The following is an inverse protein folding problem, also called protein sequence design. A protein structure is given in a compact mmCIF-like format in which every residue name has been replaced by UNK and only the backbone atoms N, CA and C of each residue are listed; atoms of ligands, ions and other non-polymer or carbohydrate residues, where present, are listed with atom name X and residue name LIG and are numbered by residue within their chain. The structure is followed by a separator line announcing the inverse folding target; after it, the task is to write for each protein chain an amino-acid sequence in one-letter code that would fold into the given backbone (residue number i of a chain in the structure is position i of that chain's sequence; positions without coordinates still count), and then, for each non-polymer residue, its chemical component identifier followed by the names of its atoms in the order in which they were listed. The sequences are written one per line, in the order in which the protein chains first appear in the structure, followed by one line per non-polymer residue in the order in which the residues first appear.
data_IF_847935881726
#
_entry.id   IF_847935881726
#
_cell.length_a   1.000
_cell.length_b   1.000
_cell.length_c   1.000
_cell.angle_alpha   90.00
_cell.angle_beta   90.00
_cell.angle_gamma   90.00
#
_symmetry.space_group_name_H-M   'P 1'
#
loop_
_entity.id
_entity.type
_entity.pdbx_description
1 polymer ?
#
# COMPACT_ATOMS: atom_id res chain seq x y z
N UNK A 1 4.60 9.13 2.95
CA UNK A 1 4.70 9.11 4.55
C UNK A 1 5.42 7.50 4.89
N UNK A 2 6.65 7.68 5.80
CA UNK A 2 7.37 6.64 6.57
C UNK A 2 7.23 6.39 8.17
N UNK A 3 6.93 6.19 9.11
CA UNK A 3 6.97 5.92 10.14
C UNK A 3 6.25 7.00 10.99
N UNK A 4 4.95 7.33 10.36
CA UNK A 4 4.22 8.58 10.36
C UNK A 4 4.74 9.93 10.17
N UNK A 5 6.27 9.78 9.29
CA UNK A 5 6.37 11.27 8.67
C UNK A 5 6.49 11.30 7.77
N UNK A 6 6.61 12.30 6.82
CA UNK A 6 6.56 13.44 5.33
C UNK A 6 7.45 12.85 4.89
N UNK A 7 7.66 12.54 3.69
CA UNK A 7 8.83 12.20 3.50
C UNK A 7 8.92 12.73 1.28
N UNK A 8 9.66 13.32 1.61
CA UNK A 8 10.66 13.54 -0.01
C UNK A 8 10.56 12.77 -1.09
N UNK A 9 10.21 12.51 -2.47
CA UNK A 9 10.77 11.67 -3.46
C UNK A 9 11.04 12.42 -4.32
N UNK A 10 12.85 12.04 -4.45
CA UNK A 10 13.15 12.89 -5.98
C UNK A 10 13.69 11.62 -6.94
N UNK A 11 14.10 11.57 -8.58
CA UNK A 11 14.77 11.27 -8.90
C UNK A 11 15.69 11.82 -9.19
N UNK A 12 17.05 11.20 -9.58
CA UNK A 12 18.47 11.51 -9.39
C UNK A 12 19.17 10.32 -10.32
N UNK A 13 19.82 10.70 -11.04
CA UNK A 13 21.03 10.39 -11.80
C UNK A 13 20.35 8.63 -11.67
N UNK A 14 19.30 8.58 -12.63
CA UNK A 14 18.78 6.98 -12.67
C UNK A 14 17.99 6.10 -11.36
N UNK A 15 18.52 7.13 -10.27
CA UNK A 15 17.94 6.27 -9.15
C UNK A 15 16.68 6.98 -8.51
N UNK A 16 15.81 6.73 -7.40
CA UNK A 16 14.56 6.98 -6.73
C UNK A 16 15.05 7.06 -5.40
N UNK A 17 15.39 8.32 -5.09
CA UNK A 17 15.87 8.64 -3.49
C UNK A 17 14.69 9.05 -3.01
N UNK A 18 14.13 8.04 -1.52
CA UNK A 18 13.52 8.99 -0.46
C UNK A 18 14.01 9.88 0.48
N UNK A 19 13.60 10.85 0.44
CA UNK A 19 14.22 11.87 1.60
C UNK A 19 13.13 12.16 3.01
N UNK A 20 14.15 12.24 4.44
CA UNK A 20 13.28 12.93 5.27
C UNK A 20 14.56 13.78 6.18
N UNK A 21 13.87 14.74 5.74
CA UNK A 21 14.57 16.66 6.40
C UNK A 21 15.57 16.30 5.51
N UNK A 22 15.64 16.12 4.26
CA UNK A 22 16.64 15.87 3.40
C UNK A 22 18.00 15.17 3.33
N UNK A 23 17.82 14.60 4.01
CA UNK A 23 18.59 13.17 4.21
C UNK A 23 17.99 11.79 3.66
N UNK A 24 18.62 11.23 2.62
CA UNK A 24 18.27 9.93 2.35
C UNK A 24 18.14 8.93 2.99
N UNK A 25 16.95 8.47 3.02
CA UNK A 25 16.74 7.20 3.94
C UNK A 25 16.45 5.64 3.08
N UNK A 26 16.13 5.82 2.04
CA UNK A 26 16.18 5.01 1.19
C UNK A 26 17.15 5.39 -0.14
N UNK A 27 17.54 4.13 -0.75
CA UNK A 27 17.86 4.42 -2.37
C UNK A 27 17.42 3.42 -3.27
N UNK A 28 17.31 3.68 -4.43
CA UNK A 28 16.83 2.37 -5.47
C UNK A 28 17.13 2.83 -6.85
N UNK A 29 17.91 1.39 -7.83
CA UNK A 29 17.77 2.10 -8.79
C UNK A 29 16.84 1.75 -9.56
N UNK A 30 16.63 2.77 -10.36
CA UNK A 30 15.44 3.03 -11.24
C UNK A 30 15.65 1.30 -12.13
N UNK A 31 14.40 0.87 -12.79
CA UNK A 31 14.60 -0.10 -13.52
C UNK A 31 13.47 -0.23 -14.22
N UNK A 32 14.30 -0.04 -15.70
CA UNK A 32 12.90 -0.19 -16.86
C UNK A 32 12.54 -1.75 -17.18
N UNK A 33 11.60 -2.43 -16.34
CA UNK A 33 11.18 -3.77 -16.91
C UNK A 33 9.93 -3.91 -16.40
N UNK A 34 9.54 -4.58 -17.60
CA UNK A 34 7.75 -4.75 -17.36
C UNK A 34 7.65 -5.37 -16.39
N UNK A 35 6.94 -4.92 -15.59
CA UNK A 35 6.50 -5.76 -14.21
C UNK A 35 7.13 -5.88 -13.15
N UNK A 36 8.32 -5.29 -13.27
CA UNK A 36 9.32 -5.16 -12.15
C UNK A 36 8.86 -4.39 -10.72
N UNK A 37 8.42 -5.50 -9.94
CA UNK A 37 9.12 -4.68 -8.44
C UNK A 37 9.84 -4.92 -7.85
N UNK A 38 10.59 -3.93 -7.07
CA UNK A 38 11.61 -3.28 -6.57
C UNK A 38 11.32 -3.33 -5.12
N UNK A 39 11.61 -3.98 -4.24
CA UNK A 39 11.75 -4.15 -2.65
C UNK A 39 12.84 -3.52 -2.17
N UNK A 40 12.77 -2.57 -1.14
CA UNK A 40 13.75 -2.23 -0.36
C UNK A 40 14.45 -3.04 -0.09
N UNK A 41 15.53 -3.40 0.29
CA UNK A 41 16.44 -4.50 1.02
C UNK A 41 15.82 -4.57 2.32
N UNK A 42 15.64 -5.69 3.04
CA UNK A 42 15.17 -5.03 4.73
C UNK A 42 14.25 -4.93 4.81
N UNK A 43 12.89 -4.42 3.75
CA UNK A 43 11.70 -3.96 3.90
C UNK A 43 10.78 -5.16 4.44
N UNK A 44 11.21 -5.79 5.27
CA UNK A 44 10.32 -7.24 5.90
C UNK A 44 11.24 -8.04 6.71
N UNK A 45 12.54 -7.16 6.79
CA UNK A 45 13.42 -8.51 7.76
C UNK A 45 12.35 -8.57 9.35
N UNK A 46 12.11 -9.71 9.57
CA UNK A 46 11.37 -9.54 10.92
C UNK A 46 10.49 -10.19 10.53
N UNK A 47 9.13 -10.00 9.57
CA UNK A 47 8.63 -10.19 9.18
C UNK A 47 8.52 -11.85 8.60
N UNK A 48 7.93 -12.64 9.85
CA UNK A 48 7.31 -14.34 9.92
C UNK A 48 6.54 -14.41 8.59
N UNK A 49 5.38 -13.46 8.41
CA UNK A 49 4.22 -13.90 7.44
C UNK A 49 5.13 -14.02 5.88
N UNK A 50 4.47 -14.54 5.59
CA UNK A 50 4.66 -15.25 4.02
C UNK A 50 6.44 -14.72 3.17
N UNK A 51 7.21 -15.11 3.73
CA UNK A 51 8.32 -15.33 2.94
C UNK A 51 8.68 -14.10 2.57
N UNK A 52 8.69 -12.82 2.92
CA UNK A 52 8.58 -11.53 2.11
C UNK A 52 7.61 -11.07 1.26
N UNK A 53 6.65 -11.75 1.15
CA UNK A 53 5.77 -11.68 0.63
C UNK A 53 4.72 -10.60 1.66
N UNK A 54 4.21 -8.93 1.27
CA UNK A 54 2.96 -8.44 1.47
C UNK A 54 2.11 -8.91 2.19
N UNK A 55 1.62 -10.17 1.16
CA UNK A 55 0.33 -11.02 1.07
C UNK A 55 1.32 -12.90 0.64
N UNK A 56 0.01 -13.23 1.05
CA UNK A 56 -0.06 -14.79 0.40
C UNK A 56 0.51 -14.75 -1.51
N UNK A 57 1.13 -15.11 -1.62
CA UNK A 57 0.46 -14.98 -3.75
C UNK A 57 -0.33 -15.18 -3.92
N UNK A 58 -1.70 -14.56 -4.53
CA UNK A 58 -2.87 -15.14 -5.29
C UNK A 58 -2.70 -16.04 -6.05
N UNK A 59 -3.35 -17.04 -5.68
CA UNK A 59 -3.73 -18.03 -6.52
C UNK A 59 -5.07 -17.72 -6.42
N UNK A 60 -6.07 -18.03 -8.00
CA UNK A 60 -7.24 -18.52 -7.96
C UNK A 60 -7.38 -19.76 -7.75
N UNK A 61 -8.55 -19.77 -6.99
CA UNK A 61 -9.06 -21.26 -6.10
C UNK A 61 -10.46 -20.92 -6.72
N UNK A 62 -11.03 -22.16 -7.88
CA UNK A 62 -12.10 -22.27 -7.62
C UNK A 62 -12.83 -22.63 -7.03
N UNK A 63 -14.07 -22.05 -6.44
CA UNK A 63 -15.27 -21.86 -5.57
C UNK A 63 -16.14 -22.80 -6.39
N UNK A 64 -16.56 -23.55 -5.19
CA UNK A 64 -17.62 -24.79 -5.92
C UNK A 64 -19.20 -23.93 -6.28
N UNK A 65 -19.39 -22.94 -5.37
CA UNK A 65 -20.34 -21.83 -5.70
C UNK A 65 -20.21 -20.38 -5.34
N UNK A 66 -20.46 -19.67 -6.24
CA UNK A 66 -20.66 -18.21 -6.14
C UNK A 66 -21.06 -17.92 -4.52
N UNK A 67 -19.98 -17.63 -3.86
CA UNK A 67 -20.19 -17.54 -2.86
C UNK A 67 -20.36 -15.86 -2.39
N UNK A 68 -21.17 -15.39 -3.20
CA UNK A 68 -20.65 -13.74 -3.45
C UNK A 68 -22.38 -12.95 -2.33
N UNK A 69 -21.82 -12.99 -1.36
CA UNK A 69 -22.34 -12.17 -0.48
C UNK A 69 -23.44 -10.88 -1.44
N UNK A 70 -24.81 -11.77 -1.53
CA UNK A 70 -25.73 -10.72 -2.03
C UNK A 70 -26.66 -9.48 -1.29
N UNK A 71 -25.76 -8.35 -0.83
CA UNK A 71 -26.06 -7.17 -0.13
C UNK A 71 -27.53 -6.12 -0.74
N UNK A 72 -28.17 -5.52 0.18
CA UNK A 72 -29.18 -4.69 -0.60
C UNK A 72 -28.32 -3.46 -0.69
N UNK A 73 -29.20 -2.78 -1.53
CA UNK A 73 -27.57 -1.26 -1.55
C UNK A 73 -28.13 0.10 -0.47
N UNK A 74 -29.13 -0.63 0.40
CA UNK A 74 -29.30 0.39 1.53
C UNK A 74 -28.47 0.03 2.58
N UNK A 75 -26.77 -1.00 2.35
CA UNK A 75 -26.23 -1.05 3.12
C UNK A 75 -25.08 -0.14 2.90
N UNK A 76 -24.99 0.46 1.47
CA UNK A 76 -24.36 1.67 1.43
C UNK A 76 -24.80 3.08 1.56
N UNK A 77 -26.24 3.36 1.88
CA UNK A 77 -26.99 4.18 2.64
C UNK A 77 -26.60 4.62 4.37
N UNK A 78 -26.82 3.12 4.94
CA UNK A 78 -25.80 3.08 6.41
C UNK A 78 -24.55 3.49 6.44
N UNK A 79 -23.91 3.37 5.64
CA UNK A 79 -22.10 3.62 5.81
C UNK A 79 -21.66 5.33 5.09
N UNK A 80 -23.06 5.66 4.58
CA UNK A 80 -22.82 7.45 4.00
C UNK A 80 -23.03 8.37 5.48
N UNK A 81 -24.39 7.55 6.58
CA UNK A 81 -24.21 8.66 7.66
C UNK A 81 -23.27 8.62 8.41
N UNK A 82 -22.20 7.58 8.33
CA UNK A 82 -21.64 7.45 9.88
C UNK A 82 -20.21 8.48 8.77
N UNK A 83 -20.06 8.82 7.47
CA UNK A 83 -19.04 9.56 7.11
C UNK A 83 -19.28 11.29 7.10
N UNK A 84 -20.76 11.47 7.32
CA UNK A 84 -21.25 13.32 7.85
C UNK A 84 -21.23 13.16 9.46
N UNK A 85 -20.05 13.21 10.17
CA UNK A 85 -20.19 13.84 11.52
C UNK A 85 -18.85 13.52 11.75
N UNK A 86 -18.07 15.25 11.40
CA UNK A 86 -18.38 16.52 12.51
C UNK A 86 -17.97 17.45 11.02
N UNK A 87 -18.93 18.50 10.34
CA UNK A 87 -18.31 19.43 10.25
C UNK A 87 -17.37 20.64 11.48
N UNK A 88 -15.56 20.23 11.50
CA UNK A 88 -14.90 21.34 12.00
C UNK A 88 -15.40 22.95 12.37
N UNK A 89 -16.52 23.01 12.85
CA UNK A 89 -16.62 24.29 13.11
C UNK A 89 -15.84 25.27 13.72
N UNK A 90 -15.03 26.29 13.20
CA UNK A 90 -13.77 26.89 13.63
C UNK A 90 -12.41 26.33 13.28
#
# INVERSE_FOLDING_TARGET
MYSGRDVDVRDLNGRIEILVNGVPIAIHKKVQRSRAVILCPGQYTGLTTANGHAHSRPQARQIAADDVEIRSLDVYERLVEVGVSTPDLF
#
